data_IF_324078204439
#
_entry.id   IF_324078204439
#
_cell.length_a   1.000
_cell.length_b   1.000
_cell.length_c   1.000
_cell.angle_alpha   90.00
_cell.angle_beta   90.00
_cell.angle_gamma   90.00
#
_symmetry.space_group_name_H-M   'P 1'
#
loop_
_entity.id
_entity.type
_entity.pdbx_description
1 polymer ?
#
# COMPACT_ATOMS: atom_id res chain seq x y z
N UNK A 1 9.76 2.20 9.36
CA UNK A 1 8.68 3.06 10.61
C UNK A 1 8.86 2.83 11.82
N UNK A 2 9.10 3.07 12.50
CA UNK A 2 8.73 2.66 14.79
C UNK A 2 7.30 2.09 14.69
N UNK A 3 6.24 3.02 14.04
CA UNK A 3 5.09 3.12 14.38
C UNK A 3 4.19 2.08 13.53
N UNK A 4 4.30 1.26 13.06
CA UNK A 4 4.08 -0.32 12.69
C UNK A 4 4.01 -1.53 13.04
N UNK A 5 2.99 -1.55 13.83
CA UNK A 5 2.50 -3.56 14.67
C UNK A 5 2.19 -3.93 13.35
N UNK A 6 3.04 -5.53 13.64
CA UNK A 6 2.48 -6.24 12.82
C UNK A 6 1.88 -7.57 13.28
N UNK A 7 1.13 -7.71 12.31
CA UNK A 7 -0.05 -9.06 13.10
C UNK A 7 -0.13 -10.29 12.32
N UNK A 8 -0.60 -11.29 12.64
CA UNK A 8 -1.39 -12.07 11.85
C UNK A 8 -2.55 -12.59 11.80
N UNK A 9 -3.33 -12.36 10.82
CA UNK A 9 -4.78 -13.02 10.45
C UNK A 9 -4.93 -14.30 10.75
N UNK A 10 -6.26 -14.64 10.90
CA UNK A 10 -6.96 -16.12 10.95
C UNK A 10 -7.47 -15.69 9.77
N UNK A 11 -7.29 -17.40 8.67
CA UNK A 11 -8.57 -17.35 7.82
C UNK A 11 -10.04 -17.49 7.98
N UNK A 12 -10.94 -16.50 7.81
CA UNK A 12 -12.15 -16.69 8.19
C UNK A 12 -12.34 -15.72 9.42
N UNK A 13 -12.04 -15.06 10.21
CA UNK A 13 -12.39 -14.53 11.62
C UNK A 13 -11.27 -12.81 11.09
N UNK A 14 -11.95 -11.82 11.98
CA UNK A 14 -11.41 -10.69 11.73
C UNK A 14 -10.42 -10.65 13.01
N UNK A 15 -10.22 -11.67 13.64
CA UNK A 15 -9.00 -11.85 14.50
C UNK A 15 -7.88 -11.59 13.88
N UNK A 16 -6.96 -10.89 15.25
CA UNK A 16 -5.48 -10.46 14.51
C UNK A 16 -5.19 -10.89 16.14
N UNK A 17 -3.83 -11.57 15.84
CA UNK A 17 -2.91 -11.68 17.15
C UNK A 17 -1.52 -10.81 16.46
N UNK A 18 -0.55 -11.14 17.32
CA UNK A 18 0.67 -10.13 16.93
C UNK A 18 2.09 -11.88 16.80
N UNK A 19 2.30 -11.35 16.14
CA UNK A 19 3.47 -12.44 15.36
C UNK A 19 4.16 -12.59 16.22
N UNK A 20 4.64 -14.45 16.41
CA UNK A 20 5.46 -15.34 16.89
C UNK A 20 6.68 -14.95 15.88
N UNK A 21 7.85 -15.31 16.90
CA UNK A 21 9.19 -15.88 15.49
C UNK A 21 8.65 -16.63 15.04
N UNK A 22 8.17 -17.90 14.72
CA UNK A 22 7.77 -18.60 13.57
C UNK A 22 6.87 -17.76 12.47
N UNK A 23 5.87 -17.28 12.86
CA UNK A 23 5.58 -16.39 12.07
C UNK A 23 6.40 -15.46 11.38
N UNK A 24 6.99 -14.98 12.03
CA UNK A 24 8.44 -13.84 11.42
C UNK A 24 9.45 -14.56 10.37
N UNK A 25 9.68 -15.87 10.98
CA UNK A 25 10.37 -16.75 10.02
C UNK A 25 9.53 -17.52 8.17
N UNK A 26 8.38 -17.88 8.77
CA UNK A 26 7.69 -18.19 8.02
C UNK A 26 7.54 -16.86 6.69
N UNK A 27 7.50 -15.74 7.66
CA UNK A 27 6.72 -14.00 6.47
C UNK A 27 7.92 -14.18 5.88
N UNK A 28 9.27 -13.95 6.38
CA UNK A 28 10.11 -13.39 5.96
C UNK A 28 10.73 -14.90 4.87
N UNK A 29 10.93 -15.78 4.81
CA UNK A 29 11.24 -16.77 3.94
C UNK A 29 10.35 -16.99 2.66
N UNK A 30 8.75 -16.68 2.78
CA UNK A 30 8.30 -16.81 1.63
C UNK A 30 8.22 -15.60 1.22
N UNK A 31 8.41 -14.25 1.48
CA UNK A 31 8.69 -12.78 1.56
C UNK A 31 9.75 -13.12 0.08
N UNK A 32 10.90 -13.44 0.61
CA UNK A 32 12.11 -13.92 -0.11
C UNK A 32 12.21 -14.38 -1.23
N UNK A 33 11.66 -15.61 -1.29
CA UNK A 33 10.95 -16.46 -2.14
C UNK A 33 9.98 -16.12 -3.26
N UNK A 34 9.68 -15.25 -2.93
CA UNK A 34 8.23 -14.54 -4.16
C UNK A 34 8.93 -13.55 -4.82
N UNK A 35 10.13 -12.47 -3.95
CA UNK A 35 10.79 -11.76 -4.73
C UNK A 35 12.28 -11.96 -5.64
N UNK A 36 12.53 -13.13 -5.24
CA UNK A 36 13.63 -14.11 -6.14
C UNK A 36 12.44 -14.44 -7.21
N UNK A 37 11.51 -15.27 -7.38
CA UNK A 37 11.16 -16.05 -7.77
C UNK A 37 10.44 -15.51 -9.40
N UNK A 38 9.38 -15.14 -8.64
CA UNK A 38 7.88 -14.24 -9.65
C UNK A 38 7.89 -12.60 -9.26
N UNK A 39 8.03 -11.79 -8.16
CA UNK A 39 7.27 -10.59 -8.43
C UNK A 39 8.37 -9.15 -7.80
N UNK A 40 8.40 -8.19 -8.27
CA UNK A 40 9.38 -7.44 -8.32
C UNK A 40 8.94 -6.62 -6.82
N UNK A 41 8.04 -6.71 -6.17
CA UNK A 41 7.89 -6.54 -4.79
C UNK A 41 6.54 -6.81 -3.93
N UNK A 42 6.41 -7.23 -2.56
CA UNK A 42 5.60 -7.63 -2.21
C UNK A 42 5.21 -6.80 -0.98
N UNK A 43 4.21 -6.47 -0.65
CA UNK A 43 3.60 -5.83 0.43
C UNK A 43 2.64 -6.25 1.64
N UNK A 44 2.56 -5.48 2.33
CA UNK A 44 1.51 -6.20 3.21
C UNK A 44 -0.02 -5.11 3.45
N UNK A 45 -1.00 -5.91 3.69
CA UNK A 45 -2.16 -5.37 3.65
C UNK A 45 -2.56 -4.86 5.05
N UNK A 46 -3.32 -3.36 5.05
CA UNK A 46 -3.58 -2.83 6.05
C UNK A 46 -4.52 -3.64 7.29
N UNK A 47 -4.14 -3.56 8.59
CA UNK A 47 -4.83 -4.38 8.98
C UNK A 47 -6.49 -4.09 9.85
N UNK A 48 -6.87 -2.80 9.38
CA UNK A 48 -7.74 -2.26 9.36
C UNK A 48 -9.30 -3.01 8.22
N UNK A 49 -8.41 -3.38 7.27
CA UNK A 49 -9.16 -3.63 5.85
C UNK A 49 -10.07 -4.83 6.43
N UNK A 50 -10.95 -5.34 5.63
CA UNK A 50 -11.64 -6.68 5.67
C UNK A 50 -10.19 -7.43 5.32
N UNK A 51 -10.94 -8.70 6.36
CA UNK A 51 -9.89 -10.07 5.70
C UNK A 51 -10.55 -10.22 4.01
N UNK A 52 -9.43 -10.59 3.54
CA UNK A 52 -9.59 -11.71 2.36
C UNK A 52 -9.86 -12.74 2.36
N UNK A 53 -11.07 -13.33 2.28
CA UNK A 53 -11.39 -14.96 2.71
C UNK A 53 -10.85 -15.45 0.88
N UNK A 54 -9.84 -15.84 0.61
CA UNK A 54 -9.27 -16.50 -0.41
C UNK A 54 -8.32 -17.96 0.40
N UNK A 55 -8.37 -19.08 -0.27
CA UNK A 55 -7.25 -19.95 -0.51
C UNK A 55 -5.92 -20.13 -0.65
N UNK A 56 -5.46 -18.61 -1.01
CA UNK A 56 -4.24 -18.02 -1.28
C UNK A 56 -3.47 -17.03 0.28
N UNK A 57 -2.65 -17.31 0.17
CA UNK A 57 -1.71 -16.23 1.07
C UNK A 57 -2.07 -15.03 0.81
N UNK A 58 -1.67 -14.61 -0.91
CA UNK A 58 -1.93 -13.33 -0.98
C UNK A 58 -3.04 -13.13 -2.50
N UNK A 59 -2.72 -11.59 -2.82
CA UNK A 59 -3.13 -10.98 -3.69
C UNK A 59 -2.34 -10.35 -4.72
N UNK A 60 -2.32 -10.73 -6.19
CA UNK A 60 -1.67 -10.18 -6.97
C UNK A 60 -1.86 -8.64 -7.47
N UNK A 61 -0.98 -8.30 -7.47
CA UNK A 61 -1.47 -6.56 -8.47
C UNK A 61 -2.73 -5.79 -7.63
N UNK A 62 -2.22 -5.45 -6.18
CA UNK A 62 -3.16 -4.89 -5.60
C UNK A 62 -2.46 -3.90 -4.55
N UNK A 63 -3.06 -3.09 -3.81
CA UNK A 63 -2.30 -2.19 -3.07
C UNK A 63 -1.36 -2.64 -1.78
N UNK A 64 -0.07 -2.10 -2.30
CA UNK A 64 1.13 -2.18 -1.18
C UNK A 64 1.55 -0.83 -0.55
N UNK A 65 0.82 -0.37 0.51
CA UNK A 65 1.14 0.78 0.92
C UNK A 65 1.81 1.08 2.44
N UNK A 66 2.77 1.84 2.87
CA UNK A 66 3.52 1.79 3.70
C UNK A 66 4.56 0.83 4.14
N UNK A 67 4.26 -0.41 3.76
CA UNK A 67 5.03 -1.75 4.35
C UNK A 67 5.41 -2.48 3.10
N UNK A 68 6.68 -2.54 2.33
CA UNK A 68 6.74 -3.16 0.76
C UNK A 68 8.11 -3.15 0.82
N UNK A 69 8.95 -4.54 0.68
CA UNK A 69 9.92 -5.43 0.14
C UNK A 69 9.96 -5.16 -1.14
N UNK A 70 11.03 -4.57 -1.87
CA UNK A 70 11.62 -4.82 -3.23
C UNK A 70 12.76 -5.61 -3.28
N UNK A 71 12.75 -6.37 -4.74
CA UNK A 71 13.57 -6.85 -5.40
C UNK A 71 14.10 -5.57 -6.20
N UNK A 72 15.59 -5.33 -6.03
CA UNK A 72 16.26 -3.78 -6.20
C UNK A 72 16.42 -4.61 -7.82
N UNK A 73 16.87 -5.80 -8.22
CA UNK A 73 16.94 -6.19 -9.59
C UNK A 73 16.24 -6.28 -10.33
N UNK A 74 15.15 -6.39 -9.85
CA UNK A 74 14.02 -6.36 -10.78
C UNK A 74 12.59 -5.16 -10.55
N UNK A 75 13.35 -3.94 -10.40
CA UNK A 75 12.98 -2.62 -10.59
C UNK A 75 13.21 -2.17 -11.75
N UNK A 76 12.41 -1.02 -11.69
CA UNK A 76 12.56 -0.38 -13.17
C UNK A 76 14.06 0.76 -13.12
N UNK A 77 14.82 1.51 -13.65
CA UNK A 77 15.93 2.32 -13.33
C UNK A 77 15.20 3.53 -12.42
N UNK A 78 15.81 4.65 -12.05
CA UNK A 78 15.26 5.38 -11.18
C UNK A 78 14.56 6.50 -12.24
N UNK A 79 15.25 6.32 -13.52
CA UNK A 79 15.50 7.97 -14.75
C UNK A 79 13.50 7.35 -15.17
N UNK A 80 13.60 5.87 -15.09
CA UNK A 80 11.96 5.71 -15.63
C UNK A 80 10.74 5.94 -15.21
N UNK A 81 10.84 6.61 -13.79
CA UNK A 81 9.75 6.58 -12.60
C UNK A 81 9.65 8.24 -12.77
N UNK A 82 8.43 8.82 -13.13
CA UNK A 82 8.56 9.91 -12.33
C UNK A 82 8.15 10.16 -10.82
N UNK A 83 8.95 10.62 -9.96
CA UNK A 83 8.79 11.21 -9.04
C UNK A 83 8.27 11.99 -8.65
N UNK A 84 6.63 12.25 -7.85
CA UNK A 84 6.13 13.24 -7.78
C UNK A 84 6.45 13.27 -6.08
N UNK A 85 6.36 14.52 -6.07
CA UNK A 85 7.09 14.86 -4.34
C UNK A 85 5.56 15.09 -3.50
N UNK A 86 4.42 14.55 -3.94
CA UNK A 86 3.57 15.06 -2.79
C UNK A 86 3.59 13.53 -2.20
N UNK A 87 3.30 14.75 -0.73
CA UNK A 87 3.53 14.14 0.69
C UNK A 87 2.46 13.21 0.85
N UNK A 88 1.52 12.54 0.28
CA UNK A 88 0.40 11.89 0.79
C UNK A 88 0.20 10.83 -0.40
N UNK A 89 0.52 10.58 -1.28
CA UNK A 89 0.72 9.13 -2.22
C UNK A 89 1.42 9.15 -3.13
N UNK A 90 2.68 9.36 -2.24
CA UNK A 90 3.92 9.04 -2.77
C UNK A 90 4.35 6.82 -3.51
N UNK A 91 3.47 6.85 -2.10
CA UNK A 91 4.07 4.90 -2.75
C UNK A 91 2.22 4.65 -3.31
N UNK A 92 1.09 4.84 -3.61
CA UNK A 92 0.44 4.60 -4.43
C UNK A 92 0.92 5.42 -5.98
N UNK A 93 1.32 5.98 -6.19
CA UNK A 93 1.97 6.80 -7.07
C UNK A 93 3.08 5.98 -7.82
N UNK A 94 4.19 5.36 -6.61
CA UNK A 94 5.12 4.64 -7.33
C UNK A 94 4.45 3.43 -7.20
N UNK A 95 3.83 2.37 -6.72
CA UNK A 95 3.25 1.45 -6.96
C UNK A 95 2.34 1.21 -8.18
N UNK A 96 1.43 2.54 -8.76
CA UNK A 96 1.08 2.59 -10.36
C UNK A 96 2.06 2.77 -11.02
N UNK A 97 3.09 3.23 -10.94
CA UNK A 97 4.16 3.42 -12.07
C UNK A 97 4.60 1.82 -12.17
N UNK A 98 5.29 1.35 -11.08
CA UNK A 98 5.62 -0.27 -11.38
C UNK A 98 5.07 -1.13 -11.86
N UNK A 99 3.50 -1.07 -11.65
CA UNK A 99 2.52 -2.06 -12.56
C UNK A 99 2.33 -1.46 -13.51
N UNK A 100 2.25 -0.28 -14.16
CA UNK A 100 2.14 -0.58 -15.85
C UNK A 100 3.35 0.11 -16.01
N UNK A 101 4.24 -0.16 -15.37
CA UNK A 101 6.19 -0.97 -16.29
C UNK A 101 6.36 -2.40 -16.26
N UNK A 102 5.07 -3.05 -15.97
CA UNK A 102 5.09 -4.49 -16.00
C UNK A 102 5.28 -5.24 -14.98
N UNK A 103 5.63 -4.51 -13.80
CA UNK A 103 6.47 -5.48 -12.25
C UNK A 103 5.15 -5.84 -11.45
N UNK A 104 5.15 -6.95 -11.58
CA UNK A 104 3.72 -7.66 -10.57
C UNK A 104 4.36 -7.68 -8.51
N UNK A 105 3.06 -7.88 -8.54
CA UNK A 105 3.80 -7.43 -6.47
C UNK A 105 2.53 -9.07 -6.23
N UNK A 106 3.28 -8.82 -5.32
CA UNK A 106 2.04 -9.84 -4.49
C UNK A 106 1.88 -9.32 -2.80
N UNK A 107 0.67 -8.85 -2.62
CA UNK A 107 0.07 -8.43 -1.19
C UNK A 107 -0.56 -9.53 -0.08
N UNK A 108 0.40 -9.94 0.85
CA UNK A 108 -0.02 -10.74 2.12
C UNK A 108 -1.60 -10.69 2.31
N UNK A 109 -2.38 -11.72 2.34
CA UNK A 109 -3.60 -11.72 2.78
C UNK A 109 -3.30 -11.75 4.53
N UNK A 110 -2.86 -12.91 5.10
CA UNK A 110 -2.25 -13.64 6.16
C UNK A 110 -1.79 -12.50 7.11
N UNK A 111 -0.88 -11.84 6.50
CA UNK A 111 -0.15 -10.57 7.52
C UNK A 111 -0.54 -9.58 7.52
N UNK A 112 -0.26 -8.48 8.44
CA UNK A 112 -0.90 -7.53 7.72
C UNK A 112 -0.29 -6.71 8.95
N UNK A 113 0.24 -5.28 8.56
CA UNK A 113 0.20 -4.16 9.67
C UNK A 113 -1.24 -3.17 9.99
N UNK A 114 -0.53 -2.66 11.19
CA UNK A 114 -1.36 -1.62 11.66
C UNK A 114 -0.49 -0.35 12.12
N UNK A 115 -1.07 0.61 11.22
CA UNK A 115 -0.28 1.76 11.74
C UNK A 115 -1.31 2.97 12.34
N UNK A 116 -0.65 3.34 13.43
CA UNK A 116 -1.60 4.90 13.96
C UNK A 116 -1.45 5.88 13.00
N UNK A 117 -2.51 6.22 12.84
CA UNK A 117 -2.44 7.63 11.60
C UNK A 117 -2.92 9.06 11.94
N UNK A 118 -1.63 9.87 12.25
CA UNK A 118 -2.21 10.99 12.87
C UNK A 118 -1.56 11.81 13.89
N UNK A 119 -0.55 10.35 14.45
CA UNK A 119 0.10 11.27 15.94
C UNK A 119 1.02 12.27 15.52
N UNK A 120 1.38 13.04 16.37
CA UNK A 120 2.69 13.77 16.62
C UNK A 120 3.66 12.84 16.28
N UNK A 121 4.18 13.99 15.32
CA UNK A 121 5.90 13.49 14.59
C UNK A 121 5.96 13.02 13.32
N UNK A 122 7.08 12.78 13.07
CA UNK A 122 7.41 11.57 11.74
C UNK A 122 6.76 12.89 10.64
N UNK A 123 5.88 12.43 9.46
CA UNK A 123 5.78 13.51 8.41
C UNK A 123 4.38 14.48 8.80
N UNK A 124 4.12 14.43 9.85
CA UNK A 124 3.32 15.21 10.63
C UNK A 124 3.95 16.20 11.20
N UNK A 125 5.46 16.47 11.78
CA UNK A 125 5.78 17.48 12.36
C UNK A 125 6.74 18.40 11.58
N UNK A 126 6.77 18.65 10.58
CA UNK A 126 7.90 18.92 9.35
C UNK A 126 7.13 20.45 9.61
N UNK A 127 7.99 21.56 8.35
CA UNK A 127 7.60 23.06 7.87
C UNK A 127 6.39 22.75 7.18
N UNK A 128 6.22 21.75 6.54
CA UNK A 128 4.52 21.38 5.53
C UNK A 128 3.60 20.30 6.33
N UNK A 129 3.11 20.68 7.38
CA UNK A 129 2.28 19.55 7.88
C UNK A 129 1.29 18.96 6.59
N UNK A 130 0.40 17.80 6.77
CA UNK A 130 0.24 16.83 6.51
C UNK A 130 -1.76 17.56 6.55
N UNK A 131 -2.08 18.55 5.52
CA UNK A 131 -3.23 19.11 5.58
C UNK A 131 -4.58 18.26 4.85
N UNK A 132 -5.65 18.33 5.18
CA UNK A 132 -6.90 17.83 4.66
C UNK A 132 -6.97 18.10 3.08
N UNK A 133 -6.46 19.97 2.89
CA UNK A 133 -6.30 20.46 1.27
C UNK A 133 -5.34 19.25 0.79
N UNK A 134 -3.61 19.40 1.20
CA UNK A 134 -3.33 18.93 0.36
C UNK A 134 -3.21 17.48 0.12
N UNK A 135 -3.65 16.54 0.94
CA UNK A 135 -4.49 15.42 0.61
C UNK A 135 -5.47 15.07 -0.59
N UNK A 136 -6.53 16.53 -0.29
CA UNK A 136 -7.70 16.10 -1.55
C UNK A 136 -6.75 16.45 -3.02
N UNK A 137 -5.62 17.62 -2.82
CA UNK A 137 -4.48 18.08 -4.04
C UNK A 137 -4.46 16.82 -4.44
N UNK A 138 -3.71 16.08 -3.42
CA UNK A 138 -2.91 14.58 -4.31
C UNK A 138 -3.61 13.96 -4.72
N UNK A 139 -4.57 13.31 -3.66
CA UNK A 139 -5.71 12.54 -5.14
C UNK A 139 -6.11 13.12 -6.29
N UNK A 140 -6.37 14.31 -6.18
CA UNK A 140 -6.58 14.67 -7.86
C UNK A 140 -5.75 14.56 -8.35
N UNK A 141 -4.22 14.71 -8.07
CA UNK A 141 -3.49 15.08 -9.04
C UNK A 141 -3.21 13.25 -9.35
N UNK A 142 -3.17 12.32 -8.91
CA UNK A 142 -3.70 10.55 -9.52
C UNK A 142 -4.57 10.63 -10.11
N UNK A 143 -5.70 11.05 -9.40
CA UNK A 143 -7.12 10.88 -10.54
C UNK A 143 -6.58 11.49 -11.85
N UNK A 144 -6.17 12.85 -11.98
CA UNK A 144 -5.44 13.18 -13.08
C UNK A 144 -4.33 12.53 -13.76
N UNK A 145 -3.34 11.98 -13.43
CA UNK A 145 -2.05 11.43 -13.71
C UNK A 145 -2.15 9.77 -14.17
N UNK A 146 -3.74 8.94 -13.79
CA UNK A 146 -3.82 8.24 -13.85
C UNK A 146 -5.54 7.39 -13.91
N UNK A 147 -6.16 8.45 -15.31
CA UNK A 147 -7.00 8.78 -15.08
C UNK A 147 -8.39 7.16 -15.41
N UNK A 148 -8.00 6.33 -16.14
CA UNK A 148 -7.78 4.84 -16.48
C UNK A 148 -8.19 4.12 -15.37
N UNK A 149 -7.25 4.08 -13.97
CA UNK A 149 -6.57 3.10 -13.21
C UNK A 149 -7.04 4.22 -11.96
N UNK A 150 -7.28 5.12 -11.36
CA UNK A 150 -7.51 5.56 -10.13
C UNK A 150 -8.48 7.09 -10.65
N UNK A 151 -9.66 6.60 -10.00
CA UNK A 151 -11.19 7.42 -9.37
C UNK A 151 -11.29 7.74 -8.42
N UNK A 152 -12.49 9.01 -8.25
CA UNK A 152 -13.40 9.35 -7.14
C UNK A 152 -14.56 8.52 -6.48
N UNK A 153 -13.55 8.08 -5.24
CA UNK A 153 -14.64 6.81 -4.77
C UNK A 153 -16.48 7.38 -5.02
N UNK A 154 -16.27 8.79 -5.16
CA UNK A 154 -17.81 8.92 -4.32
C UNK A 154 -17.86 9.55 -2.78
N UNK A 155 -17.18 8.88 -2.10
CA UNK A 155 -16.96 8.88 -0.47
C UNK A 155 -16.10 9.76 0.47
N UNK A 156 -16.21 10.24 1.13
CA UNK A 156 -15.38 10.81 2.06
C UNK A 156 -14.96 9.97 3.29
N UNK A 157 -13.87 10.37 4.07
CA UNK A 157 -13.41 9.68 5.26
C UNK A 157 -14.58 9.73 6.37
N UNK A 158 -14.19 9.35 6.92
CA UNK A 158 -15.52 9.46 8.15
C UNK A 158 -14.59 9.31 9.45
N UNK A 159 -13.55 8.59 9.75
CA UNK A 159 -13.30 8.64 11.03
C UNK A 159 -11.93 8.39 11.43
N UNK A 160 -10.87 9.43 10.52
CA UNK A 160 -9.29 9.48 10.36
C UNK A 160 -9.28 11.32 10.67
N UNK A 161 -9.54 11.25 12.51
CA UNK A 161 -9.37 12.49 12.59
C UNK A 161 -9.31 13.97 11.80
N UNK A 162 -7.78 14.75 11.58
CA UNK A 162 -8.05 16.01 10.87
C UNK A 162 -7.84 15.65 9.59
N UNK A 163 -8.20 14.68 8.87
CA UNK A 163 -8.79 13.87 7.67
C UNK A 163 -10.30 13.54 7.39
N UNK A 164 -10.72 13.90 8.21
CA UNK A 164 -12.19 13.71 8.44
C UNK A 164 -12.51 14.48 7.26
N UNK A 165 -13.43 14.21 6.72
CA UNK A 165 -13.94 14.75 5.27
C UNK A 165 -13.16 15.15 3.75
N UNK A 166 -12.19 14.16 3.52
CA UNK A 166 -11.28 14.52 2.73
C UNK A 166 -11.98 13.40 1.89
N UNK A 167 -12.27 13.68 0.23
CA UNK A 167 -12.11 12.82 -0.37
C UNK A 167 -11.38 11.69 -0.79
N UNK A 168 -11.99 10.51 -0.50
CA UNK A 168 -11.41 9.50 -1.18
C UNK A 168 -11.44 8.72 -2.70
N UNK A 169 -10.47 8.43 -3.34
CA UNK A 169 -9.93 7.73 -4.03
C UNK A 169 -10.25 5.96 -4.38
N UNK A 170 -10.47 5.67 -5.53
CA UNK A 170 -10.33 4.17 -5.84
C UNK A 170 -9.29 3.74 -6.71
N UNK A 171 -8.56 2.47 -6.55
CA UNK A 171 -7.68 2.15 -7.28
C UNK A 171 -7.71 0.71 -8.02
N UNK A 172 -7.50 0.89 -9.00
CA UNK A 172 -7.66 -0.28 -9.57
C UNK A 172 -6.08 -1.38 -10.61
N UNK A 173 -5.81 -1.52 -9.32
CA UNK A 173 -4.18 -2.02 -9.72
C UNK A 173 -3.86 -2.97 -10.60
N UNK A 174 -5.03 -4.07 -10.51
CA UNK A 174 -5.09 -5.16 -11.21
C UNK A 174 -4.95 -4.62 -12.77
N UNK A 175 -6.33 -3.64 -12.82
CA UNK A 175 -6.15 -3.49 -14.21
C UNK A 175 -4.80 -2.38 -14.63
N UNK A 176 -4.21 -1.96 -14.36
CA UNK A 176 -2.93 -1.28 -14.55
C UNK A 176 -1.63 -2.22 -15.14
N UNK A 177 -1.96 -3.13 -14.38
CA UNK A 177 -1.24 -4.48 -14.93
C UNK A 177 -1.38 -4.77 -16.25
N UNK A 178 -2.15 -5.07 -16.27
CA UNK A 178 -3.02 -5.60 -17.68
C UNK A 178 -3.08 -4.79 -18.62
N UNK A 179 -2.44 -3.52 -18.62
CA UNK A 179 -2.62 -2.61 -19.83
C UNK A 179 -1.11 -2.22 -20.11
N UNK A 180 0.04 -2.46 -19.64
CA UNK A 180 1.31 -2.43 -19.54
C UNK A 180 2.05 -3.17 -20.63
#
# INVERSE_FOLDING_TARGET
DDDLIFKKRFQKSPTKRDMTDQDWHEFLNTTTKWLEDDVSFVGLRRGYLPPIWNSKKYIRNSETICCTFYNKEKLPNSDELIWNHDLFCSDVNLHMQYLLLGHQNKTWTEYCYIAEWGQQGGCQAGKNPRTLNLMNESHAKLVEQYPNFVKWSGKTMKHNGKFKGAKTIRCYYSNAFKKG
#
